data_IF_887082512828
#
_entry.id   IF_887082512828
#
_cell.length_a   1.000
_cell.length_b   1.000
_cell.length_c   1.000
_cell.angle_alpha   90.00
_cell.angle_beta   90.00
_cell.angle_gamma   90.00
#
_symmetry.space_group_name_H-M   'P 1'
#
loop_
_entity.id
_entity.type
_entity.pdbx_description
1 polymer ?
#
# COMPACT_ATOMS: atom_id res chain seq x y z
N UNK A 1 22.74 -4.53 -56.92
CA UNK A 1 21.95 -5.11 -56.34
C UNK A 1 22.81 -4.88 -54.79
N UNK A 2 21.94 -4.32 -53.73
CA UNK A 2 22.23 -3.84 -52.26
C UNK A 2 22.62 -5.23 -51.37
N UNK A 3 23.84 -4.84 -50.92
CA UNK A 3 24.22 -5.47 -49.65
C UNK A 3 23.13 -5.13 -48.27
N UNK A 4 22.12 -6.22 -47.74
CA UNK A 4 21.21 -5.58 -47.05
C UNK A 4 21.93 -6.32 -45.65
N UNK A 5 22.35 -5.07 -43.90
CA UNK A 5 23.35 -5.76 -43.02
C UNK A 5 22.71 -6.33 -42.27
N UNK A 6 22.94 -7.21 -41.36
CA UNK A 6 22.68 -7.64 -39.80
C UNK A 6 22.68 -6.20 -39.32
N UNK A 7 22.08 -6.58 -38.36
CA UNK A 7 21.79 -6.11 -37.37
C UNK A 7 20.79 -6.46 -36.09
N UNK A 8 21.92 -7.25 -35.05
CA UNK A 8 21.29 -7.69 -34.00
C UNK A 8 20.90 -6.53 -32.60
N UNK A 9 19.49 -6.26 -32.20
CA UNK A 9 18.98 -5.84 -31.40
C UNK A 9 17.74 -6.86 -30.56
N UNK A 10 17.55 -7.56 -29.41
CA UNK A 10 18.52 -7.04 -28.14
C UNK A 10 17.99 -8.51 -27.68
N UNK A 11 18.88 -9.30 -27.11
CA UNK A 11 18.31 -9.90 -25.87
C UNK A 11 18.41 -9.00 -24.32
N UNK A 12 16.87 -8.91 -23.65
CA UNK A 12 16.45 -7.96 -22.73
C UNK A 12 17.08 -9.39 -21.41
N UNK A 13 18.50 -8.40 -20.84
CA UNK A 13 19.27 -9.24 -20.01
C UNK A 13 17.91 -8.57 -18.68
N UNK A 14 17.17 -10.08 -18.30
CA UNK A 14 16.85 -9.65 -17.05
C UNK A 14 17.86 -10.05 -15.65
N UNK A 15 18.08 -8.95 -15.01
CA UNK A 15 19.27 -8.71 -13.95
C UNK A 15 18.48 -9.39 -12.48
N UNK A 16 18.42 -10.74 -12.47
CA UNK A 16 18.26 -11.20 -10.88
C UNK A 16 19.40 -10.81 -10.10
N UNK A 17 19.61 -9.68 -9.31
CA UNK A 17 20.40 -9.26 -7.94
C UNK A 17 19.79 -9.64 -7.00
N UNK A 18 20.48 -11.43 -6.57
CA UNK A 18 20.25 -11.74 -5.38
C UNK A 18 21.31 -11.55 -4.47
N UNK A 19 20.91 -10.41 -3.37
CA UNK A 19 21.81 -9.90 -2.16
C UNK A 19 21.42 -10.95 -1.18
N UNK A 20 22.70 -11.90 -1.20
CA UNK A 20 22.81 -13.02 -0.32
C UNK A 20 23.71 -12.18 1.08
N UNK A 21 23.17 -12.13 2.20
CA UNK A 21 24.27 -11.57 3.88
C UNK A 21 23.96 -12.61 4.23
N UNK A 22 25.01 -13.26 5.31
CA UNK A 22 24.99 -14.07 6.22
C UNK A 22 24.64 -13.10 7.62
N UNK A 23 23.46 -13.96 8.28
CA UNK A 23 23.51 -13.37 9.64
C UNK A 23 23.78 -13.91 11.06
N UNK A 24 25.05 -12.99 11.20
CA UNK A 24 25.45 -13.98 12.50
C UNK A 24 25.18 -12.91 13.79
N UNK A 25 23.97 -13.76 14.77
CA UNK A 25 23.96 -13.35 16.06
C UNK A 25 23.75 -11.77 16.51
N UNK A 26 22.48 -11.52 17.27
CA UNK A 26 22.50 -10.39 17.96
C UNK A 26 21.11 -9.36 18.07
N UNK A 27 20.01 -10.43 18.49
CA UNK A 27 18.61 -9.93 18.31
C UNK A 27 18.09 -8.23 19.09
N UNK A 28 18.76 -7.67 19.41
CA UNK A 28 18.67 -6.03 19.37
C UNK A 28 19.14 -5.06 18.47
N UNK A 29 20.49 -5.63 18.20
CA UNK A 29 21.42 -4.99 17.51
C UNK A 29 21.06 -5.00 15.98
N UNK A 30 20.70 -6.09 15.48
CA UNK A 30 20.04 -6.92 14.12
C UNK A 30 18.69 -6.44 13.79
N UNK A 31 18.07 -6.23 15.10
CA UNK A 31 16.48 -5.70 14.30
C UNK A 31 16.97 -4.19 13.93
N UNK A 32 17.13 -3.04 14.97
CA UNK A 32 17.42 -1.83 14.13
C UNK A 32 18.65 -1.66 13.18
N UNK A 33 19.60 -2.02 13.04
CA UNK A 33 20.43 -2.85 11.72
C UNK A 33 19.16 -3.38 10.39
N UNK A 34 18.29 -3.94 11.04
CA UNK A 34 17.25 -4.31 10.11
C UNK A 34 16.20 -3.50 9.77
N UNK A 35 16.02 -2.47 10.83
CA UNK A 35 15.10 -1.22 10.62
C UNK A 35 15.66 -0.75 9.59
N UNK A 36 16.78 0.33 9.32
CA UNK A 36 17.50 0.70 8.70
C UNK A 36 17.71 0.30 7.43
N UNK A 37 17.93 -0.76 7.05
CA UNK A 37 18.18 -1.81 6.13
C UNK A 37 16.99 -1.41 5.28
N UNK A 38 16.11 -1.89 5.72
CA UNK A 38 14.48 -1.81 4.96
C UNK A 38 14.19 -0.17 4.41
N UNK A 39 14.15 0.38 4.85
CA UNK A 39 13.87 2.03 4.64
C UNK A 39 15.02 2.46 3.72
N UNK A 40 16.32 2.16 3.73
CA UNK A 40 16.83 2.28 2.89
C UNK A 40 16.72 1.34 1.04
N UNK A 41 16.25 0.35 1.34
CA UNK A 41 15.28 -0.20 0.20
C UNK A 41 14.23 0.48 -0.26
N UNK A 42 13.67 0.78 0.26
CA UNK A 42 12.36 1.34 0.48
C UNK A 42 12.64 2.86 -0.53
N UNK A 43 12.93 3.64 -0.23
CA UNK A 43 13.98 4.67 -0.92
C UNK A 43 14.39 4.86 -2.06
N UNK A 44 15.07 3.27 -2.18
CA UNK A 44 16.01 3.64 -3.65
C UNK A 44 14.94 2.79 -4.53
N UNK A 45 13.89 1.73 -3.75
CA UNK A 45 12.86 1.52 -5.27
C UNK A 45 12.01 2.73 -5.02
N UNK A 46 11.55 3.43 -4.60
CA UNK A 46 10.77 4.72 -4.99
C UNK A 46 11.44 6.07 -5.89
N UNK A 47 12.58 6.17 -5.84
CA UNK A 47 13.49 6.69 -6.42
C UNK A 47 13.48 6.00 -8.13
N UNK A 48 13.91 4.89 -8.02
CA UNK A 48 14.13 4.09 -9.47
C UNK A 48 12.18 4.14 -9.94
N UNK A 49 11.62 3.76 -9.24
CA UNK A 49 10.10 4.08 -9.81
C UNK A 49 9.82 5.27 -10.67
N UNK A 50 10.37 6.69 -9.19
CA UNK A 50 9.94 7.90 -10.68
C UNK A 50 10.89 8.15 -12.05
N UNK A 51 12.60 7.24 -11.63
CA UNK A 51 12.98 7.67 -12.82
C UNK A 51 12.02 6.56 -13.86
N UNK A 52 11.63 5.50 -13.35
CA UNK A 52 11.14 4.69 -14.80
C UNK A 52 9.86 5.46 -15.34
N UNK A 53 8.93 5.94 -14.47
CA UNK A 53 7.49 6.16 -14.82
C UNK A 53 7.73 7.77 -15.58
N UNK A 54 8.87 8.53 -15.38
CA UNK A 54 8.94 10.09 -15.74
C UNK A 54 7.84 10.50 -14.78
N UNK A 55 7.37 10.04 -13.70
CA UNK A 55 6.00 11.02 -12.94
C UNK A 55 6.79 11.21 -11.37
N UNK A 56 5.95 12.83 -10.99
CA UNK A 56 6.40 12.84 -9.84
C UNK A 56 5.84 12.02 -9.20
N UNK A 57 6.61 11.65 -7.61
CA UNK A 57 6.14 10.73 -6.89
C UNK A 57 6.30 11.43 -5.71
N UNK A 58 5.58 10.72 -4.59
CA UNK A 58 5.41 11.14 -3.04
C UNK A 58 5.10 9.59 -2.50
N UNK A 59 5.87 9.17 -1.26
CA UNK A 59 5.51 8.68 -0.04
C UNK A 59 5.29 8.33 0.96
N UNK A 60 5.15 7.57 1.79
CA UNK A 60 5.04 6.95 3.17
C UNK A 60 5.37 5.82 3.49
N UNK A 61 6.08 5.98 4.92
CA UNK A 61 6.50 4.63 5.70
C UNK A 61 6.06 4.70 6.53
N UNK A 62 4.85 3.90 6.87
CA UNK A 62 3.89 3.77 8.28
C UNK A 62 4.08 2.36 8.90
N UNK A 63 3.41 2.35 10.09
CA UNK A 63 3.39 0.83 10.73
C UNK A 63 1.76 0.58 10.67
N UNK A 64 1.45 0.15 9.64
CA UNK A 64 0.64 -0.77 9.14
C UNK A 64 0.22 -2.09 9.03
N UNK A 65 1.24 -2.71 10.20
CA UNK A 65 1.46 -4.09 10.00
C UNK A 65 1.07 -5.20 11.07
N UNK A 66 1.81 -6.45 10.93
CA UNK A 66 1.32 -6.87 12.72
C UNK A 66 2.54 -6.95 13.39
N UNK A 67 3.48 -5.88 12.62
CA UNK A 67 4.17 -4.89 13.93
C UNK A 67 5.34 -5.61 13.79
N UNK A 68 5.93 -6.43 12.84
CA UNK A 68 7.49 -6.90 12.13
C UNK A 68 7.99 -5.64 11.39
N UNK A 69 7.26 -5.56 10.22
CA UNK A 69 7.96 -4.40 9.11
C UNK A 69 6.90 -3.26 8.85
N UNK A 70 7.32 -1.55 8.35
CA UNK A 70 6.53 -1.03 8.17
C UNK A 70 6.28 -0.84 6.73
N UNK A 71 5.26 -0.72 6.40
CA UNK A 71 4.61 -0.77 5.12
C UNK A 71 4.84 0.62 4.08
N UNK A 72 5.41 0.40 3.05
CA UNK A 72 5.96 1.27 1.81
C UNK A 72 4.41 1.99 0.94
N UNK A 73 4.10 2.99 1.35
CA UNK A 73 2.92 3.91 0.54
C UNK A 73 3.69 4.76 -0.34
N UNK A 74 3.45 4.73 -2.00
CA UNK A 74 3.72 5.03 -3.42
C UNK A 74 2.15 5.75 -3.61
N UNK A 75 2.36 7.27 -3.67
CA UNK A 75 1.44 7.97 -4.56
C UNK A 75 2.25 8.81 -5.65
N UNK A 76 1.05 9.51 -6.97
CA UNK A 76 1.38 10.33 -7.88
C UNK A 76 1.22 11.81 -6.94
N UNK A 77 2.32 12.55 -7.22
CA UNK A 77 2.29 13.97 -6.61
C UNK A 77 1.25 14.70 -6.87
N UNK A 78 0.19 14.50 -7.59
CA UNK A 78 -0.88 14.90 -8.14
C UNK A 78 -1.99 14.42 -7.21
N UNK A 79 -1.93 13.10 -6.51
CA UNK A 79 -2.99 12.72 -5.95
C UNK A 79 -2.57 13.08 -4.31
N UNK A 80 -1.45 13.60 -4.17
CA UNK A 80 -1.02 14.25 -3.00
C UNK A 80 -1.42 15.58 -2.06
N UNK A 81 -2.48 15.61 -1.60
CA UNK A 81 -3.18 17.57 -1.46
C UNK A 81 -2.27 18.37 -1.48
N UNK A 82 -2.65 19.57 -1.94
CA UNK A 82 -1.72 20.97 -2.14
C UNK A 82 -2.01 21.33 -1.07
N UNK A 83 -1.33 22.43 -0.04
CA UNK A 83 -1.31 23.41 1.05
C UNK A 83 -1.24 22.96 2.57
N UNK A 84 -0.48 21.84 2.70
CA UNK A 84 0.32 21.84 4.10
C UNK A 84 -0.32 20.92 5.13
N UNK A 85 -0.83 20.29 4.32
CA UNK A 85 -1.44 18.36 4.87
C UNK A 85 -1.39 17.58 4.16
N UNK A 86 -0.29 16.51 4.01
CA UNK A 86 0.33 15.80 3.20
C UNK A 86 -0.88 14.41 3.13
N UNK A 87 -1.44 15.01 2.84
CA UNK A 87 -2.60 13.64 2.69
C UNK A 87 -2.63 13.01 1.42
N UNK A 88 -2.64 11.35 0.40
CA UNK A 88 -3.48 11.10 -0.43
C UNK A 88 -4.33 10.57 -0.43
N UNK A 89 -5.61 10.64 -1.73
CA UNK A 89 -6.47 9.76 -1.38
C UNK A 89 -6.38 8.44 -2.21
N UNK A 90 -5.24 8.12 -2.81
CA UNK A 90 -4.80 6.56 -3.60
C UNK A 90 -3.44 6.91 -3.26
N UNK A 91 -2.82 5.33 -3.02
CA UNK A 91 -1.26 4.90 -3.18
C UNK A 91 -1.06 3.46 -3.39
N UNK A 92 -0.21 3.30 -3.95
CA UNK A 92 -0.03 1.62 -4.32
C UNK A 92 1.20 1.30 -2.94
N UNK A 93 0.54 0.53 -2.12
CA UNK A 93 1.05 -0.05 -1.23
C UNK A 93 2.20 -1.56 -1.17
N UNK A 94 3.29 -1.36 -0.51
CA UNK A 94 4.16 -2.13 -0.46
C UNK A 94 4.80 -2.44 0.21
N UNK A 95 5.31 -3.76 0.68
CA UNK A 95 6.64 -4.56 2.12
C UNK A 95 7.63 -4.78 1.69
N UNK A 96 8.12 -4.60 2.61
CA UNK A 96 9.11 -5.81 2.20
C UNK A 96 9.50 -6.91 2.96
N UNK A 97 9.81 -8.15 2.06
CA UNK A 97 9.86 -9.48 2.24
C UNK A 97 10.99 -10.34 1.42
N UNK A 98 11.57 -11.10 2.46
CA UNK A 98 12.52 -11.93 1.93
C UNK A 98 13.50 -11.31 1.29
N UNK A 99 14.03 -10.25 1.27
CA UNK A 99 15.20 -9.25 0.89
C UNK A 99 14.54 -8.35 -0.26
N UNK A 100 13.18 -8.25 -0.67
CA UNK A 100 12.63 -7.12 -1.27
C UNK A 100 11.46 -6.44 -1.10
N UNK A 101 11.42 -5.63 -2.34
CA UNK A 101 10.06 -5.03 -1.97
C UNK A 101 8.99 -5.52 -3.18
N UNK A 102 8.08 -5.80 -2.55
CA UNK A 102 6.67 -6.68 -2.95
C UNK A 102 5.83 -5.57 -3.55
N UNK A 103 4.76 -5.56 -4.16
CA UNK A 103 3.75 -5.19 -4.28
C UNK A 103 2.56 -5.78 -3.66
N UNK A 104 1.75 -5.20 -2.60
CA UNK A 104 0.68 -5.57 -2.17
C UNK A 104 -0.58 -5.51 -3.04
N UNK A 105 -0.95 -4.36 -2.68
CA UNK A 105 -2.14 -3.65 -3.51
C UNK A 105 -2.29 -2.11 -3.96
N UNK A 106 -3.30 -1.65 -4.44
CA UNK A 106 -3.54 -0.22 -4.35
C UNK A 106 -4.65 0.08 -3.41
N UNK A 107 -4.72 1.08 -2.89
CA UNK A 107 -5.72 1.70 -1.72
C UNK A 107 -6.26 2.95 -2.71
N UNK A 108 -7.30 3.06 -2.02
CA UNK A 108 -7.95 4.38 -2.73
C UNK A 108 -9.42 4.92 -1.73
N UNK A 109 -9.37 6.26 -1.62
CA UNK A 109 -10.57 6.53 -1.25
C UNK A 109 -11.19 7.50 -2.33
N UNK A 110 -12.30 7.79 -2.23
CA UNK A 110 -13.13 9.11 -3.38
C UNK A 110 -13.00 10.81 -3.09
N UNK A 111 -12.73 11.39 -3.82
CA UNK A 111 -12.23 12.57 -4.14
C UNK A 111 -11.47 12.98 -2.79
N UNK A 112 -10.76 14.67 -3.17
CA UNK A 112 -9.67 14.55 -2.27
C UNK A 112 -10.35 14.89 -0.90
N UNK A 113 -10.84 15.24 -0.13
CA UNK A 113 -11.52 15.17 0.80
C UNK A 113 -11.37 14.31 1.65
N UNK A 114 -10.79 12.82 1.27
CA UNK A 114 -11.02 11.74 1.64
C UNK A 114 -9.43 11.11 1.98
N UNK A 115 -8.41 11.72 2.26
CA UNK A 115 -7.16 10.62 2.34
C UNK A 115 -7.02 9.76 3.02
N UNK A 116 -6.15 9.01 2.81
CA UNK A 116 -6.29 7.81 3.36
C UNK A 116 -5.40 7.58 4.98
N UNK A 117 -6.28 6.80 5.96
CA UNK A 117 -5.88 6.71 6.97
C UNK A 117 -4.86 5.98 7.62
N UNK A 118 -4.06 5.82 8.60
CA UNK A 118 -3.97 4.93 10.14
C UNK A 118 -4.55 4.95 10.72
N UNK A 119 -4.99 4.10 11.38
CA UNK A 119 -5.24 3.94 12.47
C UNK A 119 -4.93 2.23 13.17
N UNK A 120 -4.20 2.00 13.86
CA UNK A 120 -3.31 1.02 14.39
C UNK A 120 -2.57 0.28 13.69
N UNK A 121 -2.77 -0.58 13.18
CA UNK A 121 -2.30 -1.49 12.33
C UNK A 121 -2.76 -1.43 10.63
N UNK A 122 -2.98 -0.55 10.48
CA UNK A 122 -4.05 -0.71 9.57
C UNK A 122 -4.19 0.84 8.73
N UNK A 123 -3.94 0.63 7.36
CA UNK A 123 -4.22 1.90 6.27
C UNK A 123 -6.01 1.70 6.13
N UNK A 124 -6.60 2.48 5.86
CA UNK A 124 -7.95 2.95 6.08
C UNK A 124 -7.92 3.54 4.40
N UNK A 125 -9.38 3.02 4.26
CA UNK A 125 -9.63 4.16 2.79
C UNK A 125 -11.39 4.27 2.93
N UNK A 126 -11.96 5.79 2.19
CA UNK A 126 -13.13 5.52 2.50
C UNK A 126 -13.65 5.95 1.12
N UNK A 127 -14.95 5.67 1.11
CA UNK A 127 -15.80 5.92 -0.32
C UNK A 127 -17.17 6.18 0.49
N UNK A 128 -18.27 7.34 -0.48
CA UNK A 128 -19.19 7.43 -0.07
C UNK A 128 -20.15 6.27 0.54
N UNK A 129 -19.85 5.37 0.03
CA UNK A 129 -21.25 3.90 0.39
C UNK A 129 -19.60 2.69 0.57
N UNK A 130 -18.62 2.88 0.79
CA UNK A 130 -18.07 1.90 1.00
C UNK A 130 -16.29 2.41 2.51
N UNK A 131 -16.06 1.28 2.91
CA UNK A 131 -14.90 1.56 3.66
C UNK A 131 -14.14 0.23 3.92
N UNK A 132 -13.06 0.48 3.61
CA UNK A 132 -11.84 -0.77 3.33
C UNK A 132 -10.88 -0.59 4.92
N UNK A 133 -10.30 -1.50 4.98
CA UNK A 133 -9.21 -1.21 6.28
C UNK A 133 -7.84 -2.80 5.90
N UNK A 134 -6.77 -2.46 5.81
CA UNK A 134 -5.80 -3.09 5.34
C UNK A 134 -4.56 -3.71 5.82
N UNK A 135 -4.39 -4.63 6.39
CA UNK A 135 -3.28 -5.03 7.26
C UNK A 135 -2.22 -5.66 6.73
N UNK A 136 -0.88 -5.12 6.38
CA UNK A 136 0.51 -5.76 5.76
C UNK A 136 1.08 -6.96 6.54
N UNK A 137 1.27 -7.88 6.87
CA UNK A 137 2.27 -9.16 6.94
C UNK A 137 3.23 -10.03 5.86
N UNK A 138 4.13 -9.65 6.14
CA UNK A 138 5.01 -10.15 5.00
C UNK A 138 4.49 -9.56 3.74
N UNK A 139 4.79 -10.36 2.64
CA UNK A 139 4.08 -10.01 1.24
C UNK A 139 2.69 -10.57 1.09
N UNK A 140 2.25 -10.05 2.21
CA UNK A 140 0.43 -10.68 1.56
C UNK A 140 -0.23 -9.55 2.79
N UNK A 141 -1.50 -9.07 2.18
CA UNK A 141 -1.96 -7.95 2.27
C UNK A 141 -3.57 -8.89 3.38
N UNK A 142 -4.58 -8.18 4.32
CA UNK A 142 -5.47 -8.61 5.03
C UNK A 142 -6.23 -7.52 4.57
N UNK A 143 -7.46 -8.00 3.96
CA UNK A 143 -8.20 -7.10 3.97
C UNK A 143 -9.75 -7.05 4.66
N UNK A 144 -10.52 -6.27 4.65
CA UNK A 144 -11.97 -5.88 5.31
C UNK A 144 -12.02 -4.92 4.60
N UNK A 145 -13.20 -4.82 4.11
CA UNK A 145 -14.90 -4.03 3.60
C UNK A 145 -15.88 -3.93 4.18
N UNK A 146 -16.34 -3.19 4.27
CA UNK A 146 -17.81 -3.05 4.43
C UNK A 146 -18.83 -2.49 3.23
N UNK A 147 -19.59 -2.45 2.39
CA UNK A 147 -20.15 -2.15 1.15
C UNK A 147 -21.65 -1.89 1.37
N UNK A 148 -21.96 -0.77 0.66
CA UNK A 148 -23.36 -0.35 0.77
C UNK A 148 -24.44 0.53 1.95
N UNK A 149 -23.61 0.62 2.71
CA UNK A 149 -24.19 1.75 3.85
C UNK A 149 -24.63 2.99 3.51
N UNK A 150 -25.92 3.69 3.35
CA UNK A 150 -26.45 4.86 2.91
C UNK A 150 -26.42 4.96 1.09
N UNK A 151 -26.61 3.50 0.83
CA UNK A 151 -27.23 3.29 -0.16
C UNK A 151 -28.76 3.48 -0.20
N UNK A 152 -30.09 3.87 0.00
CA UNK A 152 -31.24 3.54 -0.11
C UNK A 152 -31.61 2.46 -1.12
N UNK A 153 -32.52 1.32 -0.38
CA UNK A 153 -32.95 0.12 -0.55
C UNK A 153 -31.42 -0.69 -0.84
N UNK A 154 -30.36 -0.23 -0.63
CA UNK A 154 -28.77 -0.82 -1.38
C UNK A 154 -28.68 -2.37 0.11
N UNK A 155 -28.26 -3.39 -0.70
CA UNK A 155 -27.73 -4.46 -0.06
C UNK A 155 -26.03 -4.40 0.69
N UNK A 156 -26.19 -4.77 1.97
CA UNK A 156 -24.85 -4.10 2.60
C UNK A 156 -24.10 -5.44 2.60
N UNK A 157 -22.66 -4.96 2.69
CA UNK A 157 -22.15 -6.98 2.70
C UNK A 157 -21.00 -6.08 3.79
N UNK A 158 -20.43 -7.58 4.27
CA UNK A 158 -19.31 -7.15 4.99
C UNK A 158 -18.19 -8.44 4.13
N UNK A 159 -16.81 -8.27 3.56
CA UNK A 159 -16.14 -8.92 2.96
C UNK A 159 -14.84 -8.67 3.51
N UNK A 160 -14.17 -10.12 3.83
CA UNK A 160 -12.77 -9.88 3.64
C UNK A 160 -11.77 -11.06 2.81
N UNK A 161 -10.81 -10.85 2.71
CA UNK A 161 -9.89 -11.69 1.82
C UNK A 161 -8.47 -10.87 2.07
N UNK A 162 -7.67 -12.18 1.71
CA UNK A 162 -6.48 -12.13 1.47
C UNK A 162 -5.93 -11.94 0.44
N UNK A 163 -4.57 -10.94 -0.17
CA UNK A 163 -4.21 -10.37 -1.12
C UNK A 163 -2.75 -11.25 -1.31
N UNK A 164 -2.85 -12.07 -1.98
CA UNK A 164 -1.19 -12.58 -2.34
C UNK A 164 -0.78 -12.61 -3.85
N UNK A 165 0.47 -12.01 -4.11
CA UNK A 165 0.82 -11.76 -5.30
C UNK A 165 0.01 -10.55 -6.00
N UNK A 166 -1.00 -9.98 -5.50
CA UNK A 166 -1.52 -8.74 -6.06
C UNK A 166 -3.15 -9.44 -6.45
N UNK A 167 -3.42 -10.84 -5.87
CA UNK A 167 -4.80 -11.46 -6.25
C UNK A 167 -5.37 -11.59 -5.09
N UNK A 168 -6.60 -11.74 -5.60
CA UNK A 168 -7.40 -11.96 -3.87
C UNK A 168 -7.86 -13.67 -3.69
N UNK A 169 -7.93 -13.93 -2.81
CA UNK A 169 -7.54 -15.47 -1.87
C UNK A 169 -8.83 -14.99 -1.23
N UNK A 170 -9.21 -16.57 -0.98
CA UNK A 170 -10.04 -16.87 0.63
C UNK A 170 -10.74 -15.63 0.47
N UNK A 171 -11.75 -15.15 -0.68
CA UNK A 171 -12.62 -14.43 -0.81
C UNK A 171 -13.99 -15.10 0.65
N UNK A 172 -14.34 -14.21 1.56
CA UNK A 172 -15.35 -14.19 2.19
C UNK A 172 -16.70 -12.98 2.02
N UNK A 173 -17.73 -13.31 2.11
CA UNK A 173 -18.84 -12.07 1.67
C UNK A 173 -19.75 -11.85 2.41
N UNK A 174 -20.65 -11.70 3.20
CA UNK A 174 -21.76 -12.07 4.18
C UNK A 174 -22.81 -10.54 3.70
N UNK A 175 -24.02 -10.70 3.80
CA UNK A 175 -25.44 -9.95 4.04
C UNK A 175 -25.11 -8.98 4.98
N UNK A 176 -25.10 -8.35 5.74
CA UNK A 176 -25.27 -7.51 6.91
C UNK A 176 -26.40 -6.08 6.65
N UNK A 177 -27.05 -6.11 7.80
CA UNK A 177 -28.05 -4.83 7.77
C UNK A 177 -27.14 -3.50 7.27
N UNK A 178 -28.06 -2.46 7.33
CA UNK A 178 -26.98 -1.23 6.34
C UNK A 178 -27.01 -0.65 8.27
N UNK A 179 -27.89 -0.82 9.44
CA UNK A 179 -27.67 0.04 11.10
C UNK A 179 -25.89 -0.81 11.29
N UNK A 180 -26.01 -1.81 10.54
CA UNK A 180 -24.49 -2.79 10.74
C UNK A 180 -23.56 -2.52 10.13
N UNK A 181 -23.88 -2.11 9.02
CA UNK A 181 -23.16 -1.75 8.25
C UNK A 181 -21.95 -0.41 8.17
N UNK A 182 -23.23 0.91 8.90
CA UNK A 182 -22.99 2.20 8.95
C UNK A 182 -22.11 1.66 10.52
N UNK A 183 -22.53 1.08 11.07
CA UNK A 183 -21.25 0.86 12.63
C UNK A 183 -20.11 0.26 12.30
N UNK A 184 -19.75 -0.04 11.23
CA UNK A 184 -18.76 -0.83 11.38
C UNK A 184 -18.08 -0.25 9.80
N UNK A 185 -18.56 1.24 9.45
CA UNK A 185 -17.88 2.23 8.83
C UNK A 185 -16.50 2.73 9.09
N UNK A 186 -15.32 1.88 8.83
CA UNK A 186 -14.22 1.85 9.00
C UNK A 186 -13.37 3.50 9.29
N UNK A 187 -13.72 3.63 7.66
CA UNK A 187 -13.31 5.50 7.52
C UNK A 187 -13.68 6.52 8.95
N UNK A 188 -14.74 6.37 8.52
CA UNK A 188 -15.32 7.29 10.15
C UNK A 188 -14.95 6.97 11.08
N UNK A 189 -14.77 5.77 11.28
CA UNK A 189 -14.90 5.14 13.13
C UNK A 189 -13.31 5.64 12.99
N UNK A 190 -12.27 5.59 11.88
CA UNK A 190 -11.26 5.71 12.43
C UNK A 190 -10.69 7.05 12.39
N UNK A 191 -11.26 8.44 11.19
CA UNK A 191 -11.78 9.29 11.47
C UNK A 191 -11.90 10.02 12.77
N UNK A 192 -12.69 9.73 13.68
CA UNK A 192 -13.31 10.11 14.80
C UNK A 192 -12.89 9.64 15.87
N UNK A 193 -12.21 8.29 15.75
CA UNK A 193 -11.45 7.51 16.79
C UNK A 193 -10.14 7.96 16.69
N UNK A 194 -9.15 8.63 16.77
CA UNK A 194 -7.50 8.77 16.23
C UNK A 194 -7.05 7.99 15.50
N UNK A 195 -7.70 8.08 14.56
CA UNK A 195 -7.24 7.56 13.20
C UNK A 195 -6.48 9.05 12.50
N UNK A 196 -5.16 8.61 12.15
CA UNK A 196 -4.62 9.60 11.47
C UNK A 196 -3.79 9.89 9.70
N UNK A 197 -4.41 11.15 9.35
CA UNK A 197 -4.00 11.21 7.66
C UNK A 197 -2.77 10.68 7.44
N UNK A 198 -2.33 9.96 6.99
CA UNK A 198 -1.10 9.66 6.53
C UNK A 198 -0.09 10.71 5.88
N UNK A 199 0.69 10.85 6.24
CA UNK A 199 1.65 12.12 5.51
C UNK A 199 2.76 11.74 4.29
N UNK A 200 2.61 11.96 3.27
CA UNK A 200 3.01 11.97 1.95
C UNK A 200 4.64 12.67 1.74
N UNK A 201 5.83 12.32 1.90
CA UNK A 201 7.11 13.07 1.40
C UNK A 201 7.42 13.03 -0.17
N UNK A 202 7.75 14.23 -0.69
CA UNK A 202 8.04 14.20 -2.29
C UNK A 202 8.95 13.29 -1.88
N UNK A 203 9.21 12.78 -3.40
CA UNK A 203 10.85 12.01 -3.47
C UNK A 203 11.62 12.69 -4.29
N UNK A 204 12.85 13.28 -3.51
CA UNK A 204 14.12 13.69 -3.95
C UNK A 204 14.66 12.89 -5.29
#
# INVERSE_FOLDING_TARGET
>A
MFQKKVTGKGLAALLLFSVMVSVIGGSSIADAAGKEKYKSSYLQFVKQQQKKSQKKLCYAIINASDGKMPVLLVARADFCMKGGKEGAGQASVYSYSDGKVVHITEMQSTGSGYPLLQKDKYIISGWHHSSQRLMVSGAKGYMDTVDGFGIYGGKCHKKSWVIVDGKKQDVTSKVISEKKAAALDYYLNASEHGGKTIVFKKVK
#
